data_IF_194586002625
#
_entry.id   IF_194586002625
#
_cell.length_a   1.000
_cell.length_b   1.000
_cell.length_c   1.000
_cell.angle_alpha   90.00
_cell.angle_beta   90.00
_cell.angle_gamma   90.00
#
_symmetry.space_group_name_H-M   'P 1'
#
loop_
_entity.id
_entity.type
_entity.pdbx_description
1 polymer ?
#
# COMPACT_ATOMS: atom_id res chain seq x y z
N UNK A 1 4.12 -50.82 22.67
CA UNK A 1 4.14 -49.65 23.52
C UNK A 1 4.39 -49.84 24.58
N UNK A 2 4.02 -50.65 25.60
CA UNK A 2 4.36 -51.38 26.76
C UNK A 2 5.71 -50.98 27.23
N UNK A 3 6.19 -52.07 26.26
CA UNK A 3 7.97 -52.15 26.87
C UNK A 3 8.80 -50.89 26.33
N UNK A 4 8.34 -50.41 25.38
CA UNK A 4 9.48 -49.04 25.27
C UNK A 4 9.01 -47.71 25.76
N UNK A 5 7.57 -47.76 26.57
CA UNK A 5 7.26 -46.64 27.30
C UNK A 5 6.98 -45.40 25.44
N UNK A 6 6.86 -45.75 24.66
CA UNK A 6 6.32 -45.06 23.25
C UNK A 6 5.11 -45.28 23.06
N UNK A 7 4.40 -44.46 22.59
CA UNK A 7 3.21 -44.43 22.10
C UNK A 7 2.87 -43.96 20.37
N UNK A 8 3.00 -43.89 19.19
CA UNK A 8 2.71 -43.42 17.93
C UNK A 8 1.08 -43.29 17.39
N UNK A 9 0.69 -42.26 17.45
CA UNK A 9 -0.70 -41.96 17.48
C UNK A 9 -0.55 -41.16 16.39
N UNK A 10 -2.01 -41.35 15.57
CA UNK A 10 -2.66 -40.68 14.25
C UNK A 10 -1.73 -41.59 12.85
N UNK A 11 -1.69 -40.87 11.79
CA UNK A 11 -1.01 -41.21 10.53
C UNK A 11 -1.87 -40.97 9.03
N UNK A 12 -2.60 -41.60 8.44
CA UNK A 12 -3.21 -40.58 7.17
C UNK A 12 -4.08 -40.73 7.05
N UNK A 13 -5.10 -39.84 6.30
CA UNK A 13 -6.69 -39.72 6.24
C UNK A 13 -7.52 -39.56 7.56
N UNK A 14 -7.86 -41.13 7.71
CA UNK A 14 -8.91 -40.80 8.61
C UNK A 14 -8.15 -41.20 9.98
N UNK A 15 -6.90 -42.04 10.25
CA UNK A 15 -6.12 -41.58 11.20
C UNK A 15 -5.65 -40.73 11.80
N UNK A 16 -5.17 -39.65 11.02
CA UNK A 16 -4.52 -38.31 11.29
C UNK A 16 -5.85 -37.85 11.97
N UNK A 17 -7.11 -37.69 11.70
CA UNK A 17 -8.26 -37.31 12.49
C UNK A 17 -8.82 -37.80 13.55
N UNK A 18 -8.30 -39.32 13.96
CA UNK A 18 -8.55 -39.56 15.07
C UNK A 18 -7.57 -40.22 16.06
N UNK A 19 -6.38 -38.93 15.94
CA UNK A 19 -5.43 -38.70 16.92
C UNK A 19 -5.90 -38.18 18.02
N UNK A 20 -6.90 -37.25 18.50
CA UNK A 20 -7.66 -36.70 19.60
C UNK A 20 -7.72 -37.76 20.40
N UNK A 21 -8.21 -38.62 19.93
CA UNK A 21 -9.57 -39.72 20.62
C UNK A 21 -8.27 -41.13 21.01
N UNK A 22 -7.29 -41.10 20.13
CA UNK A 22 -6.07 -42.24 20.87
C UNK A 22 -5.30 -41.34 21.95
N UNK A 23 -4.90 -40.45 21.74
CA UNK A 23 -4.40 -39.58 23.09
C UNK A 23 -4.97 -39.51 24.35
N UNK A 24 -6.53 -39.43 24.25
CA UNK A 24 -7.03 -39.38 25.28
C UNK A 24 -7.38 -40.82 25.58
N UNK A 25 -7.15 -41.89 25.25
CA UNK A 25 -7.22 -43.17 25.81
C UNK A 25 -5.90 -43.69 26.33
N UNK A 26 -5.06 -43.11 25.72
CA UNK A 26 -3.82 -43.67 26.17
C UNK A 26 -3.32 -42.47 27.73
N UNK A 27 -3.79 -40.79 27.36
CA UNK A 27 -3.56 -40.49 29.01
C UNK A 27 -4.79 -40.77 29.97
N UNK A 28 -5.67 -41.14 29.30
CA UNK A 28 -6.47 -42.29 30.55
C UNK A 28 -6.05 -43.19 31.37
N UNK A 29 -5.23 -44.40 30.50
CA UNK A 29 -4.90 -45.22 31.11
C UNK A 29 -3.48 -44.99 31.81
N UNK A 30 -2.77 -43.93 31.82
CA UNK A 30 -1.65 -43.45 32.27
C UNK A 30 -1.52 -42.24 32.93
N UNK A 31 -2.45 -41.36 33.24
CA UNK A 31 -2.90 -40.31 34.10
C UNK A 31 -2.34 -39.20 33.55
N UNK A 32 -2.26 -38.88 32.57
CA UNK A 32 -1.81 -37.84 31.87
C UNK A 32 -2.94 -36.52 31.72
N UNK A 33 -2.59 -35.59 31.51
CA UNK A 33 -3.11 -34.64 30.81
C UNK A 33 -3.67 -34.26 29.16
N UNK A 34 -4.94 -35.24 29.41
CA UNK A 34 -5.23 -35.85 27.61
C UNK A 34 -5.85 -34.64 27.41
N UNK A 35 -6.27 -33.12 27.91
CA UNK A 35 -6.91 -32.30 27.22
C UNK A 35 -5.70 -31.44 26.24
N UNK A 36 -4.78 -31.21 27.61
CA UNK A 36 -3.88 -30.26 26.68
C UNK A 36 -2.72 -31.12 25.74
N UNK A 37 -2.49 -32.25 26.27
CA UNK A 37 -1.97 -33.17 24.78
C UNK A 37 -2.85 -33.24 23.67
N UNK A 38 -3.80 -33.10 23.38
CA UNK A 38 -5.05 -33.04 22.54
C UNK A 38 -4.93 -31.41 21.46
N UNK A 39 -4.91 -30.47 22.43
CA UNK A 39 -4.88 -29.14 21.96
C UNK A 39 -3.31 -28.71 21.76
N UNK A 40 -1.94 -29.44 22.17
CA UNK A 40 -0.83 -29.75 21.68
C UNK A 40 -0.65 -30.13 19.97
N UNK A 41 -1.45 -31.39 19.65
CA UNK A 41 -1.65 -31.89 18.36
C UNK A 41 -2.36 -30.90 17.64
N UNK A 42 -3.31 -30.75 18.07
CA UNK A 42 -4.08 -29.98 17.14
C UNK A 42 -3.54 -28.64 16.73
N UNK A 43 -2.85 -27.79 17.11
CA UNK A 43 -2.08 -26.78 17.34
C UNK A 43 -0.89 -26.51 16.35
N UNK A 44 -0.23 -27.98 16.78
CA UNK A 44 0.62 -28.35 15.69
C UNK A 44 0.19 -28.41 14.33
N UNK A 45 -0.73 -28.66 14.28
CA UNK A 45 -1.47 -29.33 13.18
C UNK A 45 -1.73 -28.15 12.37
N UNK A 46 -2.75 -26.92 13.17
CA UNK A 46 -3.12 -26.16 12.96
C UNK A 46 -2.11 -24.83 12.16
N UNK A 47 -0.85 -25.06 12.83
CA UNK A 47 0.44 -24.13 12.64
C UNK A 47 1.08 -24.33 11.24
N UNK A 48 1.05 -25.80 10.85
CA UNK A 48 1.80 -26.13 9.72
C UNK A 48 0.76 -26.26 8.45
N UNK A 49 0.18 -25.98 8.80
CA UNK A 49 -1.13 -26.11 7.81
C UNK A 49 -1.24 -24.08 7.28
N UNK A 50 -1.66 -23.40 8.20
CA UNK A 50 -2.05 -22.14 8.36
C UNK A 50 -1.52 -20.86 8.50
N UNK A 51 -0.46 -21.54 9.11
CA UNK A 51 0.31 -20.70 9.63
C UNK A 51 1.80 -20.14 8.43
N UNK A 52 1.84 -21.31 8.49
CA UNK A 52 2.79 -21.40 6.80
C UNK A 52 2.23 -21.36 5.65
N UNK A 53 1.79 -20.26 4.79
CA UNK A 53 1.54 -20.08 3.45
C UNK A 53 2.76 -20.76 2.32
N UNK A 54 3.14 -21.70 2.30
CA UNK A 54 3.97 -22.25 1.15
C UNK A 54 3.53 -23.05 0.33
N UNK A 55 2.08 -23.60 0.66
CA UNK A 55 1.06 -24.09 -0.70
C UNK A 55 1.53 -26.11 -0.56
N UNK A 56 2.44 -26.33 0.81
CA UNK A 56 1.70 -27.56 1.50
C UNK A 56 0.89 -27.47 2.13
N UNK A 57 0.12 -28.68 1.98
CA UNK A 57 -1.27 -29.26 3.11
C UNK A 57 -0.83 -30.59 3.82
N UNK A 58 -1.23 -30.30 4.98
CA UNK A 58 -1.12 -31.66 6.06
C UNK A 58 -1.74 -32.95 5.48
N UNK A 59 -1.13 -34.32 5.19
CA UNK A 59 -1.82 -35.28 4.76
C UNK A 59 -1.58 -36.27 5.52
N UNK A 60 -0.22 -36.12 6.50
CA UNK A 60 0.03 -36.98 7.19
C UNK A 60 0.60 -36.49 8.70
N UNK A 61 -0.27 -36.85 9.37
CA UNK A 61 -0.07 -36.61 11.17
C UNK A 61 0.63 -37.60 12.06
N UNK A 62 1.77 -37.48 12.60
CA UNK A 62 2.23 -38.77 13.71
C UNK A 62 2.48 -37.91 15.04
N UNK A 63 1.91 -37.80 16.21
CA UNK A 63 2.18 -37.27 17.19
C UNK A 63 2.34 -38.80 18.14
N UNK A 64 3.61 -38.62 18.50
CA UNK A 64 4.34 -39.57 19.20
C UNK A 64 4.76 -38.99 21.13
N UNK A 65 4.09 -40.00 21.69
CA UNK A 65 3.88 -39.90 23.33
C UNK A 65 4.52 -40.87 24.52
N UNK A 66 5.38 -40.18 24.98
CA UNK A 66 6.10 -41.36 25.78
C UNK A 66 5.62 -41.25 27.21
N UNK A 67 5.41 -42.34 28.07
CA UNK A 67 4.80 -42.80 28.77
C UNK A 67 4.82 -41.57 30.47
N UNK A 68 5.66 -40.48 30.34
CA UNK A 68 5.87 -39.44 31.02
C UNK A 68 5.16 -38.60 30.59
N UNK A 69 4.81 -38.47 29.19
CA UNK A 69 4.15 -36.77 28.96
C UNK A 69 4.84 -36.54 27.85
N UNK A 70 6.06 -36.13 27.36
CA UNK A 70 6.64 -35.91 26.39
C UNK A 70 6.15 -35.98 25.21
N UNK A 71 6.31 -35.54 24.54
CA UNK A 71 6.17 -35.63 22.98
C UNK A 71 6.87 -35.03 21.74
N UNK A 72 6.82 -35.50 20.54
CA UNK A 72 7.20 -35.13 19.36
C UNK A 72 6.34 -35.36 18.33
N UNK A 73 5.98 -34.21 17.31
CA UNK A 73 5.36 -34.55 16.43
C UNK A 73 5.82 -34.45 14.89
N UNK A 74 5.77 -35.34 14.15
CA UNK A 74 6.17 -35.28 12.66
C UNK A 74 5.24 -35.43 11.75
N UNK A 75 4.94 -34.02 10.84
CA UNK A 75 3.84 -34.10 9.92
C UNK A 75 4.68 -33.82 8.82
N UNK A 76 3.61 -34.42 7.68
CA UNK A 76 3.86 -34.26 6.28
C UNK A 76 3.02 -33.44 5.32
N UNK A 77 3.61 -32.42 5.07
CA UNK A 77 2.65 -31.62 3.99
C UNK A 77 3.04 -32.43 2.35
N UNK A 78 2.13 -32.09 1.48
CA UNK A 78 2.25 -32.50 0.25
C UNK A 78 1.68 -31.09 -0.42
N UNK A 79 2.38 -30.94 -1.80
CA UNK A 79 2.54 -29.43 -2.72
C UNK A 79 1.74 -30.40 -4.06
N UNK A 80 0.58 -30.40 -4.46
CA UNK A 80 -0.32 -30.78 -4.78
C UNK A 80 0.38 -30.39 -6.79
N UNK A 81 0.67 -29.27 -6.77
CA UNK A 81 0.91 -28.47 -7.97
C UNK A 81 2.54 -29.07 -8.44
N UNK A 82 3.40 -29.15 -7.32
CA UNK A 82 4.98 -30.05 -7.95
C UNK A 82 5.20 -31.57 -7.35
N UNK A 83 4.05 -31.93 -6.70
CA UNK A 83 4.24 -33.44 -5.96
C UNK A 83 5.51 -33.44 -5.23
N UNK A 84 6.11 -32.53 -4.63
CA UNK A 84 6.87 -32.62 -3.62
C UNK A 84 6.02 -32.74 -2.16
N UNK A 85 7.06 -33.15 -1.16
CA UNK A 85 6.87 -33.23 0.04
C UNK A 85 7.42 -32.19 1.31
N UNK A 86 7.08 -31.65 2.10
CA UNK A 86 7.57 -30.88 3.28
C UNK A 86 7.26 -32.01 4.24
N UNK A 87 8.59 -31.85 5.40
CA UNK A 87 8.18 -32.48 7.12
C UNK A 87 8.18 -31.24 7.64
N UNK A 88 7.64 -31.39 8.94
CA UNK A 88 7.57 -30.46 10.10
C UNK A 88 7.90 -31.23 10.82
N UNK A 89 8.67 -30.67 11.89
CA UNK A 89 9.43 -31.51 13.23
C UNK A 89 8.77 -30.77 14.30
N UNK A 90 8.43 -31.24 15.73
CA UNK A 90 8.22 -30.46 16.72
C UNK A 90 8.41 -31.55 17.93
N UNK A 91 9.22 -31.14 18.84
CA UNK A 91 9.89 -31.61 20.28
C UNK A 91 9.37 -30.57 21.37
N UNK A 92 8.51 -31.42 22.61
CA UNK A 92 7.86 -30.83 23.36
C UNK A 92 8.45 -30.11 24.22
N UNK A 93 10.24 -30.62 24.49
CA UNK A 93 11.00 -29.75 25.13
C UNK A 93 11.64 -28.23 24.44
N UNK A 94 11.46 -28.56 23.53
CA UNK A 94 11.64 -26.94 22.68
C UNK A 94 10.45 -26.05 22.58
N UNK A 95 9.38 -26.50 22.36
CA UNK A 95 8.14 -25.76 22.67
C UNK A 95 7.90 -24.62 23.54
N UNK A 96 8.19 -23.38 22.90
CA UNK A 96 8.20 -22.47 24.22
C UNK A 96 6.25 -21.55 23.64
N UNK A 97 6.43 -21.52 22.28
CA UNK A 97 5.24 -21.00 21.72
C UNK A 97 5.08 -21.91 20.89
N UNK A 98 3.77 -22.20 20.36
CA UNK A 98 3.02 -22.43 19.14
C UNK A 98 3.24 -21.71 18.02
N UNK A 99 3.49 -20.44 18.10
CA UNK A 99 3.37 -19.33 16.93
C UNK A 99 4.44 -18.41 16.72
N UNK A 100 5.92 -19.13 17.51
CA UNK A 100 6.68 -18.15 17.39
C UNK A 100 8.32 -18.99 17.64
N UNK A 101 8.97 -19.76 16.39
CA UNK A 101 9.99 -20.38 16.21
C UNK A 101 9.69 -21.41 17.08
N UNK A 102 8.27 -22.50 16.53
CA UNK A 102 7.99 -23.77 17.64
C UNK A 102 8.40 -24.72 17.16
N UNK A 103 9.33 -24.89 15.58
CA UNK A 103 9.37 -26.41 15.44
C UNK A 103 11.00 -26.44 15.40
N UNK A 104 11.42 -27.93 15.49
CA UNK A 104 12.66 -28.75 15.59
C UNK A 104 13.37 -28.22 14.40
N UNK A 105 12.63 -28.98 13.26
CA UNK A 105 12.92 -28.78 12.13
C UNK A 105 11.33 -28.69 10.87
N UNK A 106 12.23 -28.01 9.52
CA UNK A 106 11.56 -28.15 8.68
C UNK A 106 12.20 -28.39 7.51
N UNK A 107 11.79 -29.95 6.77
CA UNK A 107 12.81 -30.37 5.83
C UNK A 107 11.86 -30.47 4.35
N UNK A 108 12.86 -29.89 3.41
CA UNK A 108 11.99 -29.90 2.42
C UNK A 108 12.45 -29.06 1.40
N UNK A 109 12.02 -28.66 0.11
CA UNK A 109 12.57 -27.86 -0.99
C UNK A 109 12.03 -25.92 -0.39
N UNK A 110 13.28 -25.23 -0.93
CA UNK A 110 12.68 -23.73 -0.41
C UNK A 110 12.23 -23.66 -1.64
N UNK A 111 10.83 -22.57 -1.10
CA UNK A 111 10.03 -21.62 -2.18
C UNK A 111 9.59 -20.23 -2.45
N UNK A 112 11.08 -20.24 -2.22
CA UNK A 112 11.35 -19.24 -2.16
C UNK A 112 10.55 -17.59 -1.14
N UNK A 113 10.22 -16.92 -1.41
CA UNK A 113 9.42 -15.87 -0.17
C UNK A 113 8.12 -16.36 -0.37
N UNK A 114 7.56 -16.97 0.99
CA UNK A 114 6.52 -17.01 1.92
C UNK A 114 5.94 -16.29 2.82
N UNK A 115 4.65 -16.45 2.78
CA UNK A 115 4.01 -15.51 4.12
C UNK A 115 4.07 -17.08 5.44
N UNK A 116 4.81 -16.52 6.72
CA UNK A 116 5.03 -17.20 7.75
C UNK A 116 5.00 -16.82 9.19
N UNK A 117 3.54 -16.50 9.48
CA UNK A 117 2.91 -16.23 10.81
C UNK A 117 3.19 -17.30 11.81
N UNK A 118 4.06 -18.35 11.83
CA UNK A 118 4.70 -18.76 13.46
C UNK A 118 5.91 -18.26 13.01
N UNK A 119 6.62 -17.18 12.68
CA UNK A 119 8.09 -16.96 12.98
C UNK A 119 8.05 -15.73 14.03
N UNK A 120 9.39 -15.62 14.93
CA UNK A 120 8.79 -15.01 16.02
C UNK A 120 8.81 -13.38 15.61
N UNK A 121 9.45 -13.05 14.30
CA UNK A 121 8.93 -11.76 13.59
C UNK A 121 7.86 -11.16 13.34
N UNK A 122 6.91 -12.22 13.39
CA UNK A 122 5.38 -12.22 13.02
C UNK A 122 4.48 -11.80 13.70
N UNK A 123 4.84 -11.29 15.10
CA UNK A 123 4.22 -11.08 16.47
C UNK A 123 3.59 -9.45 16.16
N UNK A 124 3.96 -8.51 15.64
CA UNK A 124 3.12 -7.26 15.54
C UNK A 124 2.09 -7.68 14.42
N UNK A 125 2.34 -8.62 13.36
CA UNK A 125 1.43 -8.90 12.21
C UNK A 125 0.33 -9.72 12.93
N UNK A 126 0.55 -10.92 13.31
CA UNK A 126 -0.23 -11.73 15.01
C UNK A 126 -1.33 -10.88 15.30
N UNK A 127 -0.48 -9.55 16.21
CA UNK A 127 -1.36 -9.08 16.87
C UNK A 127 -2.30 -7.79 16.20
N UNK A 128 -1.86 -7.59 14.91
CA UNK A 128 -2.46 -6.67 13.70
C UNK A 128 -3.95 -7.71 13.54
N UNK A 129 -3.95 -8.88 13.07
CA UNK A 129 -4.70 -9.81 12.67
C UNK A 129 -5.73 -10.08 13.80
N UNK A 130 -5.49 -10.17 15.04
CA UNK A 130 -6.09 -10.06 15.87
C UNK A 130 -7.14 -8.80 16.62
N UNK A 131 -6.36 -7.90 16.22
CA UNK A 131 -6.97 -6.76 16.35
C UNK A 131 -7.97 -6.03 16.28
N UNK A 132 -7.81 -6.72 14.66
CA UNK A 132 -8.49 -6.24 13.14
C UNK A 132 -9.68 -7.22 13.30
N UNK A 133 -9.44 -8.46 13.51
CA UNK A 133 -11.20 -9.66 13.68
C UNK A 133 -11.83 -9.36 14.64
N UNK A 134 -10.91 -8.49 16.22
CA UNK A 134 -11.99 -7.98 17.10
C UNK A 134 -12.61 -6.38 17.11
N UNK A 135 -12.05 -5.96 15.99
CA UNK A 135 -13.63 -4.75 15.53
C UNK A 135 -14.76 -5.42 14.96
N UNK A 136 -15.38 -4.52 15.56
CA UNK A 136 -17.22 -4.20 14.79
C UNK A 136 -16.43 -4.58 13.34
N UNK A 137 -17.65 -5.09 12.72
CA UNK A 137 -17.85 -5.75 11.37
C UNK A 137 -18.03 -4.60 10.55
N UNK A 138 -18.36 -3.45 11.35
CA UNK A 138 -18.81 -2.16 9.97
C UNK A 138 -17.41 -1.62 9.89
N UNK A 139 -16.84 -1.02 10.84
CA UNK A 139 -15.31 -0.87 11.01
C UNK A 139 -14.36 -1.90 9.77
N UNK A 140 -14.78 -3.04 10.44
CA UNK A 140 -13.43 -3.78 9.50
C UNK A 140 -14.11 -3.87 7.88
N UNK A 141 -14.93 -3.56 7.08
CA UNK A 141 -15.78 -3.47 6.01
C UNK A 141 -14.79 -2.08 5.17
N UNK A 142 -15.03 -0.98 6.16
CA UNK A 142 -14.20 0.59 5.85
C UNK A 142 -13.35 -0.06 5.85
N UNK A 143 -11.98 -0.35 6.83
CA UNK A 143 -10.88 -0.93 6.84
C UNK A 143 -10.86 -1.61 4.92
N UNK A 144 -10.97 -2.94 4.99
CA UNK A 144 -11.00 -3.39 3.76
C UNK A 144 -10.99 -2.71 2.52
N UNK A 145 -12.37 -2.05 2.62
CA UNK A 145 -12.88 -0.77 1.57
C UNK A 145 -11.55 -0.37 1.44
N UNK A 146 -11.38 0.75 2.52
CA UNK A 146 -9.94 1.55 2.36
C UNK A 146 -8.67 1.06 1.51
N UNK A 147 -8.35 -0.14 2.13
CA UNK A 147 -7.18 -0.87 1.54
C UNK A 147 -7.45 -1.53 -0.04
N UNK A 148 -8.83 -2.05 -0.66
CA UNK A 148 -9.35 -2.38 -1.70
C UNK A 148 -9.28 -1.13 -2.96
N UNK A 149 -9.85 -0.03 -2.12
CA UNK A 149 -9.75 1.29 -2.57
C UNK A 149 -8.35 1.94 -3.40
N UNK A 150 -7.75 1.80 -2.13
CA UNK A 150 -6.28 2.71 -2.33
C UNK A 150 -4.66 2.17 -3.15
N UNK A 151 -5.27 0.95 -3.46
CA UNK A 151 -3.88 0.06 -4.57
C UNK A 151 -4.27 -0.49 -5.66
N UNK A 152 -4.94 0.23 -7.08
CA UNK A 152 -4.48 0.42 -8.42
C UNK A 152 -4.72 1.47 -8.97
N UNK A 153 -3.63 2.18 -9.66
CA UNK A 153 -3.08 2.85 -10.39
C UNK A 153 -3.76 2.49 -11.47
N UNK A 154 -4.77 2.54 -11.63
CA UNK A 154 -5.76 2.06 -12.84
C UNK A 154 -5.71 3.38 -13.96
N UNK A 155 -5.13 3.94 -14.25
CA UNK A 155 -4.99 4.87 -15.58
C UNK A 155 -5.44 4.86 -16.84
N UNK A 156 -6.60 5.54 -16.87
CA UNK A 156 -7.04 5.38 -18.08
C UNK A 156 -6.11 5.07 -19.45
N UNK A 157 -6.28 4.12 -20.57
CA UNK A 157 -6.02 3.81 -21.99
C UNK A 157 -6.09 5.11 -22.64
N UNK A 158 -5.89 6.28 -22.62
CA UNK A 158 -5.72 7.65 -22.92
C UNK A 158 -5.44 8.36 -22.08
N UNK A 159 -4.69 9.37 -22.91
CA UNK A 159 -3.36 10.52 -22.65
C UNK A 159 -4.23 11.94 -22.46
N UNK A 160 -5.54 11.97 -23.42
CA UNK A 160 -6.24 13.40 -23.48
C UNK A 160 -6.71 13.71 -21.89
N UNK A 161 -6.97 14.69 -21.29
CA UNK A 161 -7.14 15.06 -20.29
C UNK A 161 -8.91 15.62 -20.70
N UNK A 162 -10.24 15.17 -20.05
CA UNK A 162 -11.76 15.22 -20.50
C UNK A 162 -12.23 15.58 -19.09
N UNK A 163 -13.13 16.60 -19.60
CA UNK A 163 -13.93 17.03 -18.22
C UNK A 163 -14.75 16.16 -17.28
N UNK A 164 -15.00 14.82 -17.37
CA UNK A 164 -14.94 13.68 -16.65
C UNK A 164 -13.69 13.23 -15.48
N UNK A 165 -12.62 13.76 -16.01
CA UNK A 165 -11.55 13.15 -15.12
C UNK A 165 -10.90 14.06 -14.28
N UNK A 166 -11.45 15.60 -14.15
CA UNK A 166 -11.10 16.52 -13.00
C UNK A 166 -12.27 17.34 -12.55
N UNK A 167 -12.47 17.34 -11.12
CA UNK A 167 -13.22 18.41 -10.31
C UNK A 167 -13.67 19.16 -10.58
N UNK A 168 -14.46 19.91 -11.05
CA UNK A 168 -14.50 21.41 -11.89
C UNK A 168 -14.85 22.18 -10.73
N UNK A 169 -15.03 22.05 -8.97
CA UNK A 169 -15.09 22.51 -8.69
C UNK A 169 -13.98 23.23 -7.86
N UNK A 170 -12.94 22.23 -7.70
CA UNK A 170 -12.09 22.02 -7.47
C UNK A 170 -11.12 23.04 -8.50
N UNK A 171 -11.14 22.78 -9.57
CA UNK A 171 -10.38 22.99 -10.52
C UNK A 171 -10.97 25.19 -10.29
N UNK A 172 -12.29 25.17 -10.39
CA UNK A 172 -12.47 26.53 -10.21
C UNK A 172 -11.95 27.13 -9.11
N UNK A 173 -11.88 27.11 -8.10
CA UNK A 173 -10.91 27.49 -6.80
C UNK A 173 -9.79 27.79 -7.24
N UNK A 174 -9.31 27.49 -8.13
CA UNK A 174 -7.74 27.69 -8.10
C UNK A 174 -7.62 28.62 -9.08
N UNK A 175 -8.70 28.58 -10.55
CA UNK A 175 -8.82 29.26 -10.87
C UNK A 175 -9.12 30.81 -10.93
N UNK A 176 -9.94 30.85 -9.68
CA UNK A 176 -10.61 31.91 -8.83
C UNK A 176 -9.81 32.50 -7.99
N UNK A 177 -8.77 31.51 -7.16
CA UNK A 177 -7.64 32.50 -6.51
C UNK A 177 -6.41 33.13 -7.30
N UNK A 178 -6.12 32.15 -8.64
CA UNK A 178 -5.48 33.51 -9.75
C UNK A 178 -5.80 34.19 -10.34
N UNK A 179 -7.08 34.21 -10.79
CA UNK A 179 -7.68 35.30 -11.73
C UNK A 179 -8.78 36.24 -11.31
N UNK A 180 -9.32 35.92 -10.43
CA UNK A 180 -10.16 37.13 -9.96
C UNK A 180 -9.79 38.05 -8.99
N UNK A 181 -10.16 39.19 -9.40
CA UNK A 181 -9.45 40.15 -8.27
C UNK A 181 -9.91 40.31 -7.77
N UNK A 182 -10.54 39.88 -6.84
CA UNK A 182 -11.44 39.81 -5.23
C UNK A 182 -9.81 38.53 -4.56
N UNK A 183 -9.78 38.19 -5.26
CA UNK A 183 -8.73 36.82 -4.49
C UNK A 183 -7.23 37.14 -4.70
N UNK A 184 -6.81 38.15 -6.14
CA UNK A 184 -5.77 38.54 -6.67
C UNK A 184 -4.61 39.19 -5.56
N UNK A 185 -5.99 40.23 -5.26
CA UNK A 185 -4.66 41.15 -4.61
C UNK A 185 -4.22 40.67 -2.96
N UNK A 186 -4.69 39.03 -2.23
CA UNK A 186 -4.48 38.70 -1.71
C UNK A 186 -3.37 37.76 -1.62
N UNK A 187 -3.39 36.58 -3.03
CA UNK A 187 -2.14 36.05 -3.09
C UNK A 187 -1.04 36.63 -3.80
N UNK A 188 -0.92 38.06 -4.61
CA UNK A 188 0.15 38.62 -4.63
C UNK A 188 0.80 39.37 -3.61
N UNK A 189 0.37 39.54 -2.00
CA UNK A 189 0.45 39.68 -1.05
C UNK A 189 0.60 38.71 0.17
N UNK A 190 0.57 37.08 -0.87
CA UNK A 190 1.28 36.41 0.36
C UNK A 190 2.56 35.64 -0.65
N UNK A 191 2.78 36.14 -1.50
CA UNK A 191 4.07 34.81 -2.30
C UNK A 191 5.02 36.09 -2.77
N UNK A 192 4.88 37.06 -3.25
CA UNK A 192 5.92 38.24 -3.69
C UNK A 192 5.35 39.10 -4.86
N UNK A 193 5.16 40.06 -5.24
CA UNK A 193 4.99 40.62 -6.65
C UNK A 193 5.74 40.41 -7.70
N UNK A 194 5.15 39.87 -8.22
CA UNK A 194 5.40 39.79 -9.97
C UNK A 194 5.21 38.32 -10.23
N UNK A 195 4.39 37.71 -9.44
CA UNK A 195 4.26 36.23 -10.27
C UNK A 195 2.74 36.68 -10.99
N UNK A 196 2.64 35.85 -12.16
CA UNK A 196 1.93 36.25 -12.96
C UNK A 196 0.12 35.32 -12.53
N UNK A 197 -0.68 35.06 -12.89
CA UNK A 197 -2.20 34.79 -13.02
C UNK A 197 -1.68 33.25 -12.80
N UNK A 198 -0.98 32.72 -14.19
CA UNK A 198 -0.36 31.63 -14.29
C UNK A 198 0.06 30.96 -13.36
N UNK A 199 1.06 30.97 -12.87
CA UNK A 199 2.05 30.95 -11.78
C UNK A 199 1.41 30.76 -10.57
N UNK A 200 0.03 31.67 -10.18
CA UNK A 200 -0.23 31.70 -9.08
C UNK A 200 -1.07 30.04 -9.26
N UNK A 201 -1.99 29.78 -10.48
CA UNK A 201 -2.46 28.86 -10.42
C UNK A 201 -1.97 27.67 -10.26
N UNK A 202 -0.56 27.23 -10.97
CA UNK A 202 0.34 26.41 -10.83
C UNK A 202 0.93 26.05 -9.59
N UNK A 203 0.91 27.05 -8.32
CA UNK A 203 1.79 27.38 -7.50
C UNK A 203 0.32 27.01 -6.55
N UNK A 204 -0.98 27.17 -6.63
CA UNK A 204 -1.94 27.03 -6.04
C UNK A 204 -2.25 24.79 -5.98
N UNK A 205 -2.25 24.52 -7.24
CA UNK A 205 -1.99 23.00 -7.56
C UNK A 205 -0.91 22.51 -7.11
N UNK A 206 0.52 22.93 -6.59
CA UNK A 206 1.65 22.82 -6.23
C UNK A 206 1.28 22.67 -4.34
N UNK A 207 0.67 23.38 -3.71
CA UNK A 207 0.38 23.92 -2.73
C UNK A 207 -0.20 22.55 -2.30
N UNK A 208 -1.60 22.64 -2.72
CA UNK A 208 -2.08 21.45 -2.59
C UNK A 208 -1.75 19.92 -3.02
N UNK A 209 -0.63 19.46 -3.46
CA UNK A 209 0.40 18.49 -3.78
C UNK A 209 1.21 18.26 -2.11
N UNK A 210 1.43 19.50 -1.55
CA UNK A 210 2.16 19.29 -0.50
C UNK A 210 1.50 19.20 0.76
N UNK A 211 0.16 20.24 1.11
CA UNK A 211 -0.36 20.64 2.10
C UNK A 211 -1.99 19.75 2.26
N UNK A 212 -2.34 19.09 0.59
CA UNK A 212 -3.33 18.76 0.49
C UNK A 212 -3.89 17.47 1.20
N UNK A 213 -4.48 16.56 1.92
CA UNK A 213 -5.24 15.44 2.43
C UNK A 213 -5.17 14.15 1.31
N UNK A 214 -4.93 13.00 1.81
CA UNK A 214 -5.17 12.01 0.73
C UNK A 214 -6.34 11.64 0.02
N UNK A 215 -7.61 12.26 0.58
CA UNK A 215 -8.79 12.83 -0.42
C UNK A 215 -9.02 13.49 -1.55
N UNK A 216 -8.19 14.15 -1.57
CA UNK A 216 -7.89 15.63 -2.59
C UNK A 216 -7.38 14.68 -3.70
N UNK A 217 -6.75 13.84 -3.80
CA UNK A 217 -6.36 13.38 -5.27
C UNK A 217 -7.04 12.12 -6.04
N UNK A 218 -8.63 12.43 -5.60
CA UNK A 218 -9.56 11.86 -6.50
C UNK A 218 -9.38 12.00 -7.82
N UNK A 219 -9.28 13.17 -8.04
CA UNK A 219 -8.90 13.54 -9.41
C UNK A 219 -7.62 13.98 -10.09
N UNK A 220 -6.82 13.11 -10.32
CA UNK A 220 -5.45 13.23 -10.76
C UNK A 220 -5.12 14.34 -11.61
N UNK A 221 -5.95 14.27 -12.39
CA UNK A 221 -5.75 14.93 -14.21
C UNK A 221 -6.12 16.47 -13.96
N UNK A 222 -6.65 16.80 -13.28
CA UNK A 222 -6.53 17.91 -12.68
C UNK A 222 -4.94 18.87 -12.30
N UNK A 223 -3.92 18.26 -12.02
CA UNK A 223 -2.68 18.80 -11.28
C UNK A 223 -1.84 18.69 -12.76
N UNK A 224 -2.24 18.45 -13.81
CA UNK A 224 -1.45 18.23 -15.15
C UNK A 224 -1.65 19.77 -15.73
N UNK A 225 -3.37 20.51 -14.81
CA UNK A 225 -3.29 22.49 -15.13
C UNK A 225 -1.79 22.88 -14.22
N UNK A 226 -1.58 22.46 -13.43
CA UNK A 226 -0.02 23.36 -13.25
C UNK A 226 0.52 23.26 -14.33
N UNK A 227 1.00 22.30 -15.02
CA UNK A 227 2.14 22.63 -15.61
C UNK A 227 1.87 21.50 -17.59
N UNK A 228 0.84 21.68 -17.62
CA UNK A 228 0.80 20.65 -18.78
C UNK A 228 1.34 19.40 -18.67
N UNK A 229 1.48 18.76 -20.01
CA UNK A 229 2.50 17.63 -20.68
C UNK A 229 3.05 17.82 -21.64
N UNK A 230 3.99 16.70 -21.49
CA UNK A 230 5.12 16.51 -22.40
C UNK A 230 4.52 16.31 -23.62
N UNK A 231 3.46 15.32 -24.26
CA UNK A 231 2.63 14.93 -25.28
C UNK A 231 2.20 16.35 -25.52
N UNK A 232 1.53 17.41 -24.97
CA UNK A 232 0.68 18.12 -25.00
C UNK A 232 -1.01 18.26 -24.60
N UNK A 233 -1.06 17.37 -23.19
CA UNK A 233 -2.41 17.89 -22.90
C UNK A 233 -2.03 17.76 -21.62
N UNK A 234 -2.85 18.42 -20.90
CA UNK A 234 -3.84 19.41 -21.59
C UNK A 234 -3.27 20.33 -21.97
N UNK A 235 -2.58 20.91 -22.06
CA UNK A 235 -1.58 21.55 -22.96
C UNK A 235 0.17 21.48 -22.77
N UNK A 236 1.04 22.09 -24.14
CA UNK A 236 2.08 21.87 -23.87
C UNK A 236 2.48 22.49 -22.56
N UNK A 237 4.27 21.55 -22.47
CA UNK A 237 4.42 22.26 -21.03
C UNK A 237 4.92 23.81 -21.57
N UNK A 238 4.42 24.96 -19.96
CA UNK A 238 4.91 25.99 -20.49
C UNK A 238 5.63 26.26 -19.32
N UNK A 239 7.57 26.09 -20.11
CA UNK A 239 8.24 26.40 -19.40
C UNK A 239 8.80 27.40 -18.64
N UNK A 240 8.46 28.63 -18.87
CA UNK A 240 8.44 29.87 -18.30
C UNK A 240 7.42 29.98 -16.87
N UNK A 241 6.50 29.16 -16.89
CA UNK A 241 5.83 29.18 -15.32
C UNK A 241 6.50 27.78 -14.66
N UNK A 242 6.82 26.73 -15.39
CA UNK A 242 7.80 25.98 -14.51
C UNK A 242 9.05 26.07 -14.34
N UNK A 243 9.72 26.69 -14.30
CA UNK A 243 10.57 27.77 -14.23
C UNK A 243 10.67 28.45 -12.85
N UNK A 244 9.33 29.39 -13.07
CA UNK A 244 8.75 30.10 -11.94
C UNK A 244 8.78 29.93 -10.92
N UNK A 245 7.66 28.36 -10.71
CA UNK A 245 7.36 27.98 -10.16
C UNK A 245 8.66 27.22 -9.22
N UNK A 246 9.39 26.36 -10.09
CA UNK A 246 11.04 26.23 -9.11
C UNK A 246 11.33 26.98 -8.42
N UNK A 247 11.71 27.82 -8.99
CA UNK A 247 12.50 29.25 -8.10
C UNK A 247 11.81 29.35 -7.43
N UNK A 248 10.59 29.59 -7.09
CA UNK A 248 9.15 30.22 -5.89
C UNK A 248 9.92 28.85 -4.70
N UNK A 249 9.92 27.88 -5.32
CA UNK A 249 10.26 26.52 -4.20
C UNK A 249 11.46 26.10 -4.08
N UNK A 250 12.19 26.22 -4.47
CA UNK A 250 13.87 26.59 -4.38
C UNK A 250 13.84 27.34 -2.72
N UNK A 251 13.49 28.92 -3.46
CA UNK A 251 13.85 29.97 -2.61
C UNK A 251 12.95 29.82 -1.31
N UNK A 252 12.05 29.08 -1.29
CA UNK A 252 11.47 28.88 -0.23
C UNK A 252 11.86 27.46 1.18
N UNK A 253 12.20 26.63 0.23
CA UNK A 253 13.08 25.61 0.77
C UNK A 253 14.28 26.22 1.53
N UNK A 254 15.06 27.53 0.70
CA UNK A 254 16.37 27.49 0.89
C UNK A 254 16.11 28.51 2.00
N UNK A 255 14.93 29.12 2.29
CA UNK A 255 15.28 30.47 3.45
C UNK A 255 14.85 29.78 4.55
N UNK A 256 13.71 28.67 4.36
CA UNK A 256 13.41 27.77 5.35
C UNK A 256 14.34 27.07 6.23
N UNK A 257 15.34 26.17 5.26
CA UNK A 257 16.61 26.02 6.02
C UNK A 257 17.16 26.93 6.97
N UNK A 258 16.90 28.09 6.43
CA UNK A 258 18.22 29.42 7.45
C UNK A 258 17.11 29.99 8.82
N UNK A 259 15.75 29.12 8.86
CA UNK A 259 15.05 29.63 10.09
C UNK A 259 13.78 30.47 9.67
N UNK A 260 13.62 31.26 8.02
CA UNK A 260 12.95 31.78 7.83
C UNK A 260 11.73 30.81 7.12
N UNK A 261 10.93 30.66 7.34
CA UNK A 261 9.64 29.59 7.00
C UNK A 261 8.54 30.50 6.26
N UNK A 262 8.30 31.93 6.11
CA UNK A 262 7.45 32.65 5.75
C UNK A 262 7.09 32.41 3.69
N UNK A 263 8.03 31.75 3.19
CA UNK A 263 7.19 31.73 2.12
C UNK A 263 7.15 29.80 2.28
N UNK A 264 7.17 29.03 2.78
CA UNK A 264 6.87 27.88 2.84
C UNK A 264 5.20 28.19 3.62
N UNK A 265 5.06 29.04 4.93
CA UNK A 265 3.65 29.75 5.38
C UNK A 265 2.83 29.78 4.16
N UNK A 266 3.43 31.08 3.83
CA UNK A 266 2.66 31.03 1.92
C UNK A 266 2.10 30.17 1.03
N UNK A 267 3.10 29.53 1.45
CA UNK A 267 2.54 28.37 -0.17
C UNK A 267 1.07 27.17 0.74
N UNK A 268 1.35 27.21 2.25
CA UNK A 268 0.21 27.07 2.94
C UNK A 268 -1.08 27.45 3.31
N UNK A 269 -0.54 28.54 3.09
CA UNK A 269 -1.69 29.97 2.91
C UNK A 269 -2.85 30.00 1.54
N UNK A 270 -2.07 29.65 0.27
CA UNK A 270 -2.79 29.62 -0.83
C UNK A 270 -2.93 28.38 -1.11
N UNK A 271 -2.42 27.15 -0.29
CA UNK A 271 -3.81 26.04 -0.24
C UNK A 271 -5.05 26.40 0.83
N UNK A 272 -4.75 27.20 2.03
CA UNK A 272 -5.98 27.67 2.69
C UNK A 272 -7.08 28.40 1.92
N UNK A 273 -6.80 29.37 1.22
CA UNK A 273 -7.72 30.01 0.51
C UNK A 273 -8.06 29.41 -0.73
N UNK A 274 -7.47 28.54 -1.37
CA UNK A 274 -7.99 27.70 -2.76
C UNK A 274 -9.32 26.85 -1.84
N UNK A 275 -8.80 26.49 -0.53
CA UNK A 275 -10.00 25.90 0.16
C UNK A 275 -11.33 26.34 0.59
N UNK A 276 -10.69 27.77 1.09
CA UNK A 276 -11.67 28.76 1.23
C UNK A 276 -12.65 29.26 0.30
N UNK A 277 -12.24 29.08 -1.30
CA UNK A 277 -13.00 29.60 -2.22
C UNK A 277 -13.93 28.47 -2.37
N UNK A 278 -13.53 27.31 -2.53
CA UNK A 278 -14.32 25.72 -2.91
C UNK A 278 -15.08 26.14 -1.51
N UNK A 279 -14.92 26.36 -0.98
CA UNK A 279 -16.38 26.30 0.45
C UNK A 279 -17.57 27.05 0.43
N UNK A 280 -17.21 28.41 -0.23
CA UNK A 280 -18.13 29.24 0.03
C UNK A 280 -18.72 30.18 -1.29
N UNK A 281 -17.78 29.73 -2.64
CA UNK A 281 -18.04 30.47 -3.67
C UNK A 281 -18.50 29.59 -4.92
N UNK A 282 -18.74 28.16 -4.56
CA UNK A 282 -19.63 27.12 -5.64
C UNK A 282 -18.71 27.53 -6.99
N UNK A 283 -17.52 27.79 -7.13
CA UNK A 283 -16.86 27.67 -8.22
C UNK A 283 -16.89 26.90 -9.07
N UNK A 284 -16.87 27.05 -10.99
CA UNK A 284 -16.91 25.99 -11.41
C UNK A 284 -16.05 26.39 -12.48
N UNK A 285 -15.15 25.11 -13.20
CA UNK A 285 -14.32 25.30 -14.19
C UNK A 285 -14.74 25.00 -15.37
N UNK A 286 -15.02 25.79 -16.47
CA UNK A 286 -15.29 24.94 -17.64
C UNK A 286 -14.22 24.15 -18.11
N UNK A 287 -13.76 22.98 -18.47
CA UNK A 287 -12.16 22.08 -18.60
C UNK A 287 -12.21 22.08 -19.78
N UNK A 288 -13.19 22.27 -20.41
CA UNK A 288 -13.01 22.42 -22.35
C UNK A 288 -12.41 23.70 -22.67
N UNK A 289 -13.03 24.92 -22.65
CA UNK A 289 -13.09 26.04 -22.44
C UNK A 289 -11.55 26.44 -21.96
N UNK A 290 -11.14 26.07 -20.63
CA UNK A 290 -9.43 26.26 -20.14
C UNK A 290 -8.73 25.63 -20.74
N UNK A 291 -9.05 24.46 -21.56
CA UNK A 291 -7.81 23.78 -22.40
C UNK A 291 -7.65 24.43 -23.35
N UNK A 292 -8.80 24.78 -24.04
CA UNK A 292 -8.26 25.47 -25.36
C UNK A 292 -7.91 26.99 -25.01
N UNK A 293 -7.96 27.54 -24.11
CA UNK A 293 -7.55 28.65 -23.45
C UNK A 293 -5.83 28.76 -23.68
N UNK A 294 -5.38 27.51 -22.54
CA UNK A 294 -4.27 26.61 -22.25
C UNK A 294 -3.11 26.75 -23.93
N UNK A 295 -4.03 26.26 -24.58
CA UNK A 295 -3.69 25.98 -25.88
C UNK A 295 -2.85 27.25 -26.14
N UNK A 296 -4.22 28.24 -26.55
CA UNK A 296 -3.81 29.28 -27.35
C UNK A 296 -2.60 29.58 -26.79
N UNK A 297 -2.46 30.15 -25.50
CA UNK A 297 -1.44 30.58 -24.56
C UNK A 297 -0.15 29.92 -24.74
N UNK A 298 -0.25 28.89 -24.72
CA UNK A 298 1.30 28.01 -24.86
C UNK A 298 2.34 28.76 -25.18
N UNK A 299 2.45 29.40 -26.37
CA UNK A 299 3.56 29.65 -27.20
C UNK A 299 3.91 30.93 -25.98
N UNK A 300 3.19 32.00 -25.33
CA UNK A 300 3.46 33.05 -24.76
C UNK A 300 4.41 32.43 -23.92
N UNK A 301 3.96 31.53 -22.47
CA UNK A 301 4.84 31.18 -21.69
C UNK A 301 5.73 29.60 -22.08
N UNK A 302 6.57 30.08 -23.48
CA UNK A 302 7.29 29.10 -23.93
C UNK A 302 6.79 27.61 -23.52
N UNK A 303 5.48 26.99 -24.55
CA UNK A 303 4.64 26.10 -24.01
C UNK A 303 5.99 24.84 -25.14
N UNK A 304 5.86 23.56 -24.54
CA UNK A 304 6.75 22.67 -25.46
C UNK A 304 6.03 21.48 -25.49
N UNK A 305 6.28 20.50 -26.18
CA UNK A 305 5.82 18.79 -26.36
C UNK A 305 7.46 18.42 -26.86
N UNK A 306 7.52 17.33 -26.50
CA UNK A 306 8.29 15.95 -26.93
C UNK A 306 8.38 16.07 -28.73
N UNK A 307 7.39 16.66 -29.18
CA UNK A 307 7.16 16.80 -30.49
C UNK A 307 7.71 17.97 -31.37
N UNK A 308 8.27 18.72 -30.92
CA UNK A 308 8.61 19.98 -31.51
C UNK A 308 10.13 20.19 -31.42
N UNK A 309 11.51 19.10 -30.75
CA UNK A 309 12.31 18.86 -31.19
C UNK A 309 12.89 17.78 -32.05
N UNK A 310 11.82 17.35 -32.94
CA UNK A 310 12.26 16.83 -33.88
C UNK A 310 12.82 17.28 -35.22
N UNK A 311 14.03 17.99 -34.95
CA UNK A 311 14.85 17.88 -36.15
C UNK A 311 15.26 16.38 -36.71
N UNK A 312 15.40 16.34 -37.95
CA UNK A 312 15.90 15.59 -38.86
C UNK A 312 17.34 14.84 -38.33
N UNK A 313 17.06 13.95 -37.32
CA UNK A 313 18.11 13.31 -37.01
C UNK A 313 18.07 11.90 -37.26
N UNK A 314 18.51 11.80 -38.56
CA UNK A 314 18.76 10.08 -39.18
C UNK A 314 19.40 9.23 -37.84
N UNK A 315 19.43 8.34 -38.08
CA UNK A 315 19.78 6.86 -37.42
C UNK A 315 21.10 7.36 -36.29
N UNK A 316 19.93 6.93 -34.57
CA UNK A 316 20.32 5.96 -34.23
C UNK A 316 19.57 5.62 -33.03
N UNK A 317 19.01 4.52 -32.84
CA UNK A 317 18.19 4.29 -32.06
C UNK A 317 18.75 3.22 -30.83
N UNK A 318 19.42 4.12 -30.45
CA UNK A 318 20.12 3.02 -28.93
C UNK A 318 19.15 1.79 -28.82
N UNK A 319 20.35 0.67 -29.16
CA UNK A 319 19.90 -0.42 -29.33
C UNK A 319 19.74 -1.15 -27.36
N UNK A 320 18.98 -0.16 -26.43
CA UNK A 320 19.46 -0.80 -24.88
C UNK A 320 19.30 -2.75 -25.19
N UNK A 321 20.03 -2.97 -24.34
CA UNK A 321 20.26 -4.45 -23.83
C UNK A 321 18.96 -4.66 -22.84
#
# INVERSE_FOLDING_TARGET
SHETGLYILGGRGRYSRNTPDEITEVSMNRGLDGDSLVRCSRLSAKVDNSCIQDGFQIYLHNFILTAEGKWAVVQQGMNDASGMARRYHWHSDEVKSFVSDPHSAIEGENMGEILNLSDSRADSARSSIVDFLSMHPEKQQNEINLVLSSRHLDMPGHHDVRPKDVDSKRLGAVLAAAYDKRFTEFTDALLVKGLGPRTIQALALVSEVIYGAPSRFSDPARFSFAHGGKDGHPAPVPLKVYDKSIGVLKSAVRSAKLGNSDKLGALKKLDCLVRHIENNYEPQADVKRLIAHERRIASLHGGRTVFDGKHNSNDVQLKLF
#
